data_IF_106148967251
#
_entry.id   IF_106148967251
#
_cell.length_a   1.000
_cell.length_b   1.000
_cell.length_c   1.000
_cell.angle_alpha   90.00
_cell.angle_beta   90.00
_cell.angle_gamma   90.00
#
_symmetry.space_group_name_H-M   'P 1'
#
loop_
_entity.id
_entity.type
_entity.pdbx_description
1 polymer ?
#
# COMPACT_ATOMS: atom_id res chain seq x y z
N UNK A 1 2.87 -6.02 -25.20
CA UNK A 1 2.28 -5.46 -23.55
C UNK A 1 1.71 -4.46 -23.44
N UNK A 2 0.81 -4.95 -22.11
CA UNK A 2 -0.42 -3.65 -22.11
C UNK A 2 0.25 -2.25 -22.48
N UNK A 3 0.05 -0.94 -22.89
CA UNK A 3 0.28 0.04 -22.69
C UNK A 3 0.35 0.46 -21.46
N UNK A 4 1.36 1.07 -20.31
CA UNK A 4 1.01 1.43 -19.32
C UNK A 4 -0.06 3.01 -19.64
N UNK A 5 -0.95 2.51 -18.96
CA UNK A 5 -1.98 4.25 -18.86
C UNK A 5 -0.77 5.87 -18.32
N UNK A 6 -0.50 6.43 -19.37
CA UNK A 6 0.22 7.41 -19.21
C UNK A 6 -0.67 8.47 -17.62
N UNK A 7 -0.43 8.11 -16.46
CA UNK A 7 -0.83 8.65 -15.55
C UNK A 7 -0.17 10.66 -15.16
N UNK A 8 -1.15 11.83 -15.50
CA UNK A 8 -0.33 12.89 -15.40
C UNK A 8 0.24 12.57 -13.80
N UNK A 9 0.57 13.63 -14.15
CA UNK A 9 1.51 13.72 -12.48
C UNK A 9 0.53 14.60 -11.55
N UNK A 10 0.12 14.24 -10.54
CA UNK A 10 -0.80 14.63 -9.53
C UNK A 10 -0.06 15.30 -8.70
N UNK A 11 1.28 15.93 -8.79
CA UNK A 11 2.69 16.90 -8.31
C UNK A 11 1.49 17.93 -7.77
N UNK A 12 1.06 18.77 -8.89
CA UNK A 12 0.48 20.11 -8.43
C UNK A 12 -1.01 20.25 -7.90
N UNK A 13 -1.38 19.57 -7.77
CA UNK A 13 -2.84 18.88 -7.24
C UNK A 13 -2.74 18.57 -5.30
N UNK A 14 -1.28 18.05 -4.97
CA UNK A 14 -1.57 17.58 -3.70
C UNK A 14 -0.65 18.58 -2.66
N UNK A 15 -0.61 18.27 -1.53
CA UNK A 15 0.23 19.00 -0.81
C UNK A 15 2.04 18.40 -0.69
N UNK A 16 2.53 19.28 -0.19
CA UNK A 16 4.06 18.74 -0.50
C UNK A 16 3.98 17.46 0.18
N UNK A 17 3.61 17.72 1.70
CA UNK A 17 3.57 16.17 2.48
C UNK A 17 2.88 15.44 2.07
N UNK A 18 1.73 14.96 1.29
CA UNK A 18 1.27 14.02 0.67
C UNK A 18 1.85 13.76 -0.74
N UNK A 19 2.63 14.55 -1.23
CA UNK A 19 3.84 14.42 -2.13
C UNK A 19 4.75 13.32 -1.80
N UNK A 20 5.40 13.89 -0.22
CA UNK A 20 6.36 13.00 -0.03
C UNK A 20 6.02 11.45 0.04
N UNK A 21 5.04 11.45 0.98
CA UNK A 21 4.18 10.40 1.29
C UNK A 21 3.89 9.38 0.14
N UNK A 22 3.40 10.11 -1.36
CA UNK A 22 3.35 9.20 -2.37
C UNK A 22 4.56 8.86 -3.05
N UNK A 23 6.16 9.36 -2.70
CA UNK A 23 7.24 9.50 -3.14
C UNK A 23 7.42 8.17 -2.09
N UNK A 24 7.30 7.83 -0.78
CA UNK A 24 7.98 7.39 -0.07
C UNK A 24 7.37 6.18 -0.22
N UNK A 25 5.79 5.81 0.02
CA UNK A 25 5.21 4.85 -0.59
C UNK A 25 5.26 3.91 -1.99
N UNK A 26 5.56 4.93 -2.68
CA UNK A 26 6.25 4.29 -4.06
C UNK A 26 7.58 3.36 -4.40
N UNK A 27 8.41 3.75 -3.30
CA UNK A 27 9.46 3.57 -3.33
C UNK A 27 9.61 1.84 -2.29
N UNK A 28 8.63 2.44 -1.40
CA UNK A 28 8.05 0.80 -0.64
C UNK A 28 7.83 -0.06 -1.64
N UNK A 29 6.60 0.21 -2.57
CA UNK A 29 6.44 -0.71 -3.92
C UNK A 29 7.49 -1.44 -4.60
N UNK A 30 8.14 -0.48 -4.86
CA UNK A 30 9.36 -0.67 -5.95
C UNK A 30 10.57 -1.68 -4.71
N UNK A 31 11.25 -1.48 -3.63
CA UNK A 31 11.28 -2.34 -2.74
C UNK A 31 10.81 -3.84 -2.45
N UNK A 32 9.74 -3.82 -2.29
CA UNK A 32 9.29 -5.08 -2.14
C UNK A 32 9.49 -6.15 -3.00
N UNK A 33 9.44 -5.54 -4.63
CA UNK A 33 9.31 -6.23 -6.14
C UNK A 33 11.03 -6.19 -6.11
N UNK A 34 12.11 -5.66 -5.45
CA UNK A 34 13.25 -5.83 -5.78
C UNK A 34 14.12 -6.79 -4.95
N UNK A 35 13.17 -7.20 -3.90
CA UNK A 35 13.66 -8.44 -2.70
C UNK A 35 12.76 -9.48 -2.76
N UNK A 36 11.64 -9.50 -4.11
CA UNK A 36 10.95 -10.54 -4.35
C UNK A 36 9.93 -11.50 -3.45
N UNK A 37 9.23 -9.70 -3.04
CA UNK A 37 7.84 -10.18 -1.77
C UNK A 37 6.92 -10.20 -2.23
N UNK A 38 6.62 -10.16 -3.67
CA UNK A 38 5.28 -9.68 -4.52
C UNK A 38 5.02 -10.75 -4.98
N UNK A 39 3.43 -11.28 -4.82
CA UNK A 39 2.89 -11.81 -5.30
C UNK A 39 1.73 -11.67 -6.42
N UNK A 40 2.36 -11.42 -7.76
CA UNK A 40 1.20 -10.86 -8.62
C UNK A 40 0.44 -9.45 -8.03
N UNK A 41 -0.92 -9.48 -7.95
CA UNK A 41 -1.59 -8.10 -7.51
C UNK A 41 -2.01 -8.51 -6.19
N UNK A 42 -2.04 -9.24 -5.41
CA UNK A 42 -2.75 -10.34 -3.94
C UNK A 42 -1.87 -9.30 -3.12
N UNK A 43 -0.82 -8.43 -3.24
CA UNK A 43 0.22 -7.69 -1.75
C UNK A 43 -0.91 -6.49 -2.21
N UNK A 44 -0.48 -5.39 -0.80
CA UNK A 44 -0.72 -4.27 -1.11
C UNK A 44 0.07 -3.65 0.13
N UNK A 45 0.28 -2.87 0.08
CA UNK A 45 0.76 -1.11 0.71
C UNK A 45 0.11 -0.10 1.18
N UNK A 46 -0.53 0.44 2.18
CA UNK A 46 -1.26 1.95 2.66
C UNK A 46 -0.41 2.69 3.45
N UNK A 47 -0.40 3.93 3.09
CA UNK A 47 0.25 4.92 4.08
C UNK A 47 -0.86 6.04 4.50
N UNK A 48 -1.21 6.25 5.57
CA UNK A 48 -2.31 7.32 5.95
C UNK A 48 -1.29 8.88 4.99
N UNK A 49 -2.36 9.74 4.71
CA UNK A 49 -1.94 10.20 3.98
C UNK A 49 -1.61 11.75 5.60
N UNK A 50 -0.43 12.45 5.33
CA UNK A 50 -0.12 13.35 6.31
C UNK A 50 -1.24 14.52 7.03
N UNK A 51 -1.33 14.40 8.13
CA UNK A 51 -2.36 15.67 8.55
C UNK A 51 -3.92 14.85 8.20
N UNK A 52 -3.95 14.04 8.03
CA UNK A 52 -5.19 13.58 8.37
C UNK A 52 -5.60 12.15 9.25
N UNK A 53 -7.13 11.76 9.51
CA UNK A 53 -7.06 10.44 10.57
C UNK A 53 -7.44 9.39 9.32
N UNK A 54 -7.92 9.65 8.29
CA UNK A 54 -9.12 9.19 7.82
C UNK A 54 -8.72 8.82 6.26
N UNK A 55 -7.90 9.01 5.54
CA UNK A 55 -7.17 9.17 4.50
C UNK A 55 -6.34 8.40 4.40
N UNK A 56 -6.06 7.58 3.16
CA UNK A 56 -4.82 6.50 2.89
C UNK A 56 -4.60 6.47 1.59
N UNK A 57 -3.34 6.55 1.30
CA UNK A 57 -2.52 6.41 0.21
C UNK A 57 -2.48 4.28 -0.27
N UNK A 58 -3.16 4.03 -1.17
CA UNK A 58 -3.04 2.27 -1.78
C UNK A 58 -2.29 2.41 -3.26
N UNK A 59 -1.99 1.21 -3.67
CA UNK A 59 -1.58 0.91 -4.52
C UNK A 59 -3.03 1.07 -6.01
N UNK A 60 -3.16 0.95 -7.27
CA UNK A 60 -4.11 0.85 -8.00
C UNK A 60 -3.92 -0.54 -8.11
N UNK A 61 -5.41 -1.41 -7.98
CA UNK A 61 -5.83 -2.51 -8.51
C UNK A 61 -5.39 -2.83 -9.93
N UNK A 62 -4.81 -4.03 -10.34
CA UNK A 62 -4.16 -4.25 -11.55
C UNK A 62 -2.90 -3.64 -12.00
N UNK A 63 -2.03 -3.52 -10.94
CA UNK A 63 -0.54 -3.25 -11.64
C UNK A 63 0.00 -4.05 -10.69
N UNK A 64 1.22 -4.07 -11.02
CA UNK A 64 2.52 -4.57 -10.53
C UNK A 64 2.94 -3.63 -9.56
N UNK A 65 4.05 -4.38 -8.63
CA UNK A 65 4.72 -3.26 -8.07
C UNK A 65 5.51 -2.32 -8.86
N UNK A 66 6.32 -3.10 -9.43
CA UNK A 66 7.11 -1.82 -10.01
C UNK A 66 6.73 -1.30 -11.03
N UNK A 67 5.72 -1.26 -11.16
CA UNK A 67 5.05 -0.21 -12.36
C UNK A 67 4.05 0.74 -11.47
N UNK A 68 3.97 0.46 -10.17
CA UNK A 68 3.69 2.12 -9.04
C UNK A 68 4.44 3.13 -9.15
N UNK A 69 3.93 4.16 -9.21
CA UNK A 69 4.46 5.31 -9.14
C UNK A 69 3.85 6.19 -8.20
N UNK A 70 4.34 7.51 -7.46
CA UNK A 70 3.47 8.39 -6.93
C UNK A 70 2.68 9.09 -7.34
N UNK A 71 2.31 9.01 -8.55
CA UNK A 71 1.05 10.04 -9.49
C UNK A 71 0.22 8.58 -9.60
N UNK A 72 0.79 7.20 -9.30
CA UNK A 72 -0.18 6.19 -10.01
C UNK A 72 -1.09 5.77 -8.01
N UNK A 73 -0.09 6.28 -7.11
CA UNK A 73 -1.29 5.90 -6.26
C UNK A 73 -2.45 6.23 -5.70
N UNK A 74 -3.78 5.68 -5.70
CA UNK A 74 -5.34 5.89 -5.13
C UNK A 74 -5.51 6.53 -3.72
N UNK A 75 -5.56 7.45 -3.88
CA UNK A 75 -6.38 7.92 -2.62
C UNK A 75 -7.50 7.76 -1.92
N UNK A 76 -8.06 7.11 -1.16
CA UNK A 76 -8.97 6.80 -0.45
C UNK A 76 -9.97 7.33 0.94
N UNK A 77 -10.70 7.03 1.31
CA UNK A 77 -11.23 7.26 2.82
C UNK A 77 -11.55 5.50 3.23
N UNK A 78 -11.81 5.79 4.23
CA UNK A 78 -12.39 4.41 5.29
C UNK A 78 -13.36 4.27 4.52
N UNK A 79 -14.44 4.49 3.94
CA UNK A 79 -15.15 3.53 3.32
C UNK A 79 -15.03 3.11 2.14
N UNK A 80 -13.74 3.18 1.43
CA UNK A 80 -12.99 2.89 0.47
C UNK A 80 -13.58 3.72 -0.89
N UNK A 81 -13.73 5.08 -0.39
CA UNK A 81 -14.39 6.42 -2.23
C UNK A 81 -12.94 6.61 -2.46
N UNK A 82 -13.04 6.76 -3.30
CA UNK A 82 -11.72 7.48 -4.22
C UNK A 82 -12.09 9.17 -4.47
N UNK A 83 -10.86 9.67 -3.51
CA UNK A 83 -10.94 11.09 -3.19
C UNK A 83 -9.94 12.04 -4.38
N UNK A 84 -9.47 11.15 -4.99
CA UNK A 84 -8.60 12.16 -6.05
C UNK A 84 -9.24 11.47 -7.66
N UNK A 85 -8.92 12.14 -8.39
CA UNK A 85 -9.23 12.33 -9.99
C UNK A 85 -8.57 11.05 -10.59
N UNK A 86 -8.19 9.78 -9.93
CA UNK A 86 -7.86 8.48 -10.29
C UNK A 86 -8.34 8.14 -11.18
N UNK A 87 -7.85 7.48 -12.52
CA UNK A 87 -8.18 6.67 -13.37
C UNK A 87 -8.64 4.81 -12.98
N UNK A 88 -7.33 4.68 -11.45
CA UNK A 88 -7.86 3.39 -11.52
C UNK A 88 -8.65 3.28 -10.18
N UNK A 89 -8.74 1.92 -9.86
CA UNK A 89 -9.69 1.33 -8.80
C UNK A 89 -8.78 0.83 -7.39
N UNK A 90 -9.21 0.76 -6.70
CA UNK A 90 -8.76 -0.04 -5.31
C UNK A 90 -9.25 -1.27 -5.25
N UNK A 91 -8.34 -2.48 -5.08
CA UNK A 91 -9.17 -4.02 -4.32
C UNK A 91 -9.71 -3.78 -3.29
N UNK A 92 -10.57 -4.30 -3.23
CA UNK A 92 -11.90 -4.14 -2.30
C UNK A 92 -11.10 -4.85 -1.05
N UNK A 93 -10.44 -6.08 -1.07
CA UNK A 93 -10.02 -7.21 -0.21
C UNK A 93 -9.18 -6.33 0.28
N UNK A 94 -7.90 -5.94 -0.12
CA UNK A 94 -7.10 -5.20 0.05
C UNK A 94 -7.38 -3.80 1.29
N UNK A 95 -8.62 -3.06 1.10
CA UNK A 95 -8.72 -1.71 1.40
C UNK A 95 -9.40 -2.24 2.75
N UNK A 96 -10.38 -3.00 2.64
CA UNK A 96 -11.30 -3.72 3.94
C UNK A 96 -10.43 -3.88 5.28
N UNK A 97 -9.34 -4.73 4.62
CA UNK A 97 -8.25 -5.19 5.76
C UNK A 97 -7.70 -3.92 6.21
N UNK A 98 -7.59 -3.04 5.42
CA UNK A 98 -6.31 -2.36 6.00
C UNK A 98 -7.01 -0.81 6.28
N UNK A 99 -8.17 -0.82 5.58
CA UNK A 99 -9.39 0.34 6.60
C UNK A 99 -9.65 -0.15 8.24
N UNK A 100 -9.62 -1.10 8.11
CA UNK A 100 -10.25 -1.73 9.56
C UNK A 100 -9.35 -1.71 10.41
N UNK A 101 -7.59 -1.98 10.08
CA UNK A 101 -6.42 -1.53 10.94
C UNK A 101 -6.03 -0.23 11.11
N UNK A 102 -6.63 0.39 10.27
CA UNK A 102 -6.18 1.99 10.31
C UNK A 102 -7.14 3.09 11.38
N UNK A 103 -8.28 2.31 10.89
CA UNK A 103 -9.32 2.60 11.97
C UNK A 103 -8.61 2.44 13.39
N UNK A 104 -8.42 1.05 13.84
CA UNK A 104 -8.46 0.59 15.24
C UNK A 104 -6.90 1.06 15.82
N UNK A 105 -6.26 1.26 14.85
CA UNK A 105 -5.04 1.84 15.17
C UNK A 105 -4.38 3.27 14.77
N UNK A 106 -4.91 4.20 14.98
CA UNK A 106 -4.49 5.46 14.93
C UNK A 106 -2.95 5.81 14.86
N UNK A 107 -2.05 5.52 15.86
CA UNK A 107 -0.56 5.40 15.75
C UNK A 107 -0.37 4.63 14.49
N UNK A 108 -0.72 3.76 14.18
CA UNK A 108 -0.17 3.36 12.42
C UNK A 108 -0.18 4.10 11.45
N UNK A 109 0.77 4.28 10.75
CA UNK A 109 1.01 5.37 9.94
C UNK A 109 1.04 4.32 8.44
N UNK A 110 1.55 2.95 8.79
CA UNK A 110 1.68 2.51 7.11
C UNK A 110 1.14 0.69 7.49
N UNK A 111 0.75 0.24 6.66
CA UNK A 111 0.26 -1.36 6.87
C UNK A 111 0.86 -1.88 5.35
N UNK A 112 1.40 -2.59 5.93
CA UNK A 112 2.52 -4.07 4.34
C UNK A 112 1.78 -5.61 4.52
N UNK A 113 1.13 -5.46 3.45
CA UNK A 113 1.06 -7.07 3.57
C UNK A 113 1.43 -7.81 2.08
N UNK A 114 2.22 -8.98 2.83
CA UNK A 114 2.86 -9.77 1.64
C UNK A 114 2.71 -11.20 2.08
N UNK A 115 2.77 -11.93 0.63
CA UNK A 115 2.94 -13.48 0.56
C UNK A 115 4.04 -14.35 0.58
N UNK A 116 5.24 -13.80 1.10
CA UNK A 116 6.53 -14.79 1.17
C UNK A 116 5.85 -15.71 1.64
N UNK A 117 6.64 -16.12 1.16
CA UNK A 117 6.89 -17.87 1.52
C UNK A 117 6.88 -18.37 3.38
N UNK A 118 7.95 -17.63 3.69
CA UNK A 118 8.13 -17.33 5.32
C UNK A 118 7.04 -16.62 6.07
N UNK A 119 6.70 -15.74 5.80
CA UNK A 119 5.36 -15.52 5.82
C UNK A 119 4.43 -15.82 6.31
N UNK A 120 4.00 -16.78 5.07
CA UNK A 120 3.31 -17.37 5.22
C UNK A 120 3.08 -18.77 6.22
N UNK A 121 4.33 -19.16 6.16
CA UNK A 121 4.42 -20.10 7.15
C UNK A 121 4.50 -20.12 8.28
N UNK A 122 4.74 -19.11 9.12
CA UNK A 122 4.81 -17.90 10.31
C UNK A 122 3.10 -18.13 10.46
N UNK A 123 2.69 -17.53 9.65
CA UNK A 123 0.93 -17.81 10.05
C UNK A 123 0.44 -18.50 10.09
N UNK A 124 0.82 -19.48 9.96
CA UNK A 124 0.02 -20.76 10.20
C UNK A 124 0.77 -21.40 11.51
N UNK A 125 1.37 -21.16 11.94
CA UNK A 125 2.11 -21.78 13.04
C UNK A 125 1.07 -21.48 14.58
N UNK A 126 0.76 -22.12 15.53
CA UNK A 126 -0.08 -21.50 16.65
C UNK A 126 0.55 -20.84 17.17
N UNK A 127 1.82 -20.85 17.46
CA UNK A 127 3.23 -19.91 18.26
C UNK A 127 3.09 -18.69 18.03
N UNK A 128 3.16 -18.28 16.78
CA UNK A 128 3.10 -17.54 16.01
C UNK A 128 4.65 -17.04 16.19
N UNK A 129 4.81 -15.33 15.88
CA UNK A 129 6.72 -15.18 16.28
C UNK A 129 6.84 -15.39 17.46
N UNK A 130 8.19 -16.59 17.62
CA UNK A 130 8.67 -16.56 18.83
C UNK A 130 9.98 -15.74 18.55
N UNK A 131 10.37 -14.45 19.79
CA UNK A 131 11.41 -13.91 20.30
C UNK A 131 13.01 -14.46 20.25
N UNK A 132 13.18 -15.61 19.17
CA UNK A 132 14.27 -16.42 19.65
C UNK A 132 15.96 -16.33 19.23
N UNK A 133 15.85 -15.32 18.16
CA UNK A 133 17.02 -14.42 17.75
C UNK A 133 16.55 -12.99 17.02
N UNK A 134 17.49 -11.80 17.47
CA UNK A 134 17.55 -11.10 16.79
C UNK A 134 16.71 -10.54 15.71
N UNK A 135 16.27 -11.53 14.84
CA UNK A 135 15.58 -11.12 13.82
C UNK A 135 14.30 -11.34 13.72
N UNK A 136 14.15 -11.79 14.90
CA UNK A 136 12.26 -11.76 15.64
C UNK A 136 11.77 -11.08 15.94
#
# INVERSE_FOLDING_TARGET
>A
MPKLVEVPSVRARVSDAEWQARVELAAAYRLVAHYGWTHLINNHISLRVPNTEEQFLINPYGLLYEQITASSLVKIDVDGNVLDDSPYQVNRAGFVIHSAIHMARKDLHAIIHTHTVAGQALSALDCGLLPLNQSA
#
